data_IF_582394544688
#
_entry.id   IF_582394544688
#
_cell.length_a   1.000
_cell.length_b   1.000
_cell.length_c   1.000
_cell.angle_alpha   90.00
_cell.angle_beta   90.00
_cell.angle_gamma   90.00
#
_symmetry.space_group_name_H-M   'P 1'
#
loop_
_entity.id
_entity.type
_entity.pdbx_description
1 polymer ?
#
# COMPACT_ATOMS: atom_id res chain seq x y z
N UNK A 1 -15.98 0.98 -17.79
CA UNK A 1 -14.52 0.19 -17.21
C UNK A 1 -13.61 0.83 -18.30
N UNK A 2 -13.51 1.11 -19.43
CA UNK A 2 -12.54 1.15 -20.48
C UNK A 2 -11.44 2.76 -19.61
N UNK A 3 -12.41 3.54 -19.46
CA UNK A 3 -11.67 4.87 -18.75
C UNK A 3 -10.68 4.65 -17.08
N UNK A 4 -11.65 3.78 -16.65
CA UNK A 4 -11.04 3.48 -15.16
C UNK A 4 -9.69 2.79 -15.86
N UNK A 5 -9.42 1.75 -16.45
CA UNK A 5 -8.71 0.83 -16.59
C UNK A 5 -7.27 1.82 -17.22
N UNK A 6 -7.75 2.83 -18.42
CA UNK A 6 -6.83 3.23 -18.62
C UNK A 6 -6.14 4.31 -17.84
N UNK A 7 -6.94 4.95 -16.61
CA UNK A 7 -6.41 5.68 -15.39
C UNK A 7 -5.66 5.01 -14.41
N UNK A 8 -5.64 3.27 -14.57
CA UNK A 8 -5.08 2.81 -13.44
C UNK A 8 -3.98 2.37 -14.53
N UNK A 9 -3.29 2.02 -15.58
CA UNK A 9 -2.83 2.34 -16.24
C UNK A 9 -1.84 3.34 -16.26
N UNK A 10 -2.37 4.52 -16.36
CA UNK A 10 -1.23 6.02 -15.63
C UNK A 10 -1.14 6.04 -14.68
N UNK A 11 -1.71 5.25 -13.57
CA UNK A 11 -1.00 5.23 -12.16
C UNK A 11 0.12 4.13 -12.18
N UNK A 12 0.14 3.03 -12.73
CA UNK A 12 0.85 1.68 -13.34
C UNK A 12 2.65 2.36 -13.93
N UNK A 13 2.36 3.56 -14.72
CA UNK A 13 3.27 3.79 -15.53
C UNK A 13 3.92 5.04 -14.68
N UNK A 14 3.17 5.97 -13.80
CA UNK A 14 3.49 7.02 -12.83
C UNK A 14 4.77 6.29 -11.46
N UNK A 15 4.21 5.21 -11.00
CA UNK A 15 4.55 4.20 -10.31
C UNK A 15 6.57 3.88 -10.93
N UNK A 16 5.93 3.52 -12.36
CA UNK A 16 7.61 3.18 -12.62
C UNK A 16 8.49 4.55 -12.73
N UNK A 17 7.70 5.38 -12.97
CA UNK A 17 8.61 6.54 -13.51
C UNK A 17 9.16 7.07 -11.72
N UNK A 18 8.55 7.14 -10.73
CA UNK A 18 9.22 7.47 -9.35
C UNK A 18 9.85 6.22 -8.85
N UNK A 19 10.08 4.95 -9.27
CA UNK A 19 10.97 4.29 -9.15
C UNK A 19 12.58 4.41 -10.01
N UNK A 20 12.23 4.61 -11.32
CA UNK A 20 13.49 5.45 -12.00
C UNK A 20 14.00 6.36 -11.45
N UNK A 21 13.43 7.34 -11.14
CA UNK A 21 14.17 8.51 -10.80
C UNK A 21 14.77 8.19 -9.07
N UNK A 22 14.38 7.65 -8.17
CA UNK A 22 15.33 6.80 -6.94
C UNK A 22 16.17 6.03 -7.19
N UNK A 23 16.26 5.29 -8.50
CA UNK A 23 17.78 4.55 -9.52
C UNK A 23 18.37 5.56 -9.45
N UNK A 24 18.06 6.89 -10.11
CA UNK A 24 18.92 7.69 -10.72
C UNK A 24 19.63 8.50 -9.77
N UNK A 25 19.34 8.82 -8.68
CA UNK A 25 19.84 9.63 -7.38
C UNK A 25 20.20 8.51 -6.32
N UNK A 26 20.63 6.86 -6.69
CA UNK A 26 20.89 6.25 -5.91
C UNK A 26 20.44 6.03 -4.57
N UNK A 27 18.88 6.03 -4.04
CA UNK A 27 18.03 6.57 -3.43
C UNK A 27 17.23 4.66 -3.17
N UNK A 28 17.20 3.97 -4.07
CA UNK A 28 16.43 2.81 -4.07
C UNK A 28 16.50 2.24 -2.84
N UNK A 29 17.92 1.80 -2.28
CA UNK A 29 18.24 0.65 -1.29
C UNK A 29 17.86 1.65 -0.07
N UNK A 30 17.55 2.88 -0.20
CA UNK A 30 16.91 3.88 1.26
C UNK A 30 15.89 4.00 1.08
N UNK A 31 15.19 3.77 0.46
CA UNK A 31 13.99 4.31 0.02
C UNK A 31 12.81 2.51 0.22
N UNK A 32 11.55 3.32 1.61
CA UNK A 32 10.43 1.93 1.67
C UNK A 32 9.67 2.26 0.60
N UNK A 33 9.50 1.67 0.14
CA UNK A 33 7.75 1.80 -0.84
C UNK A 33 6.62 1.29 -0.24
N UNK A 34 5.82 2.18 0.47
CA UNK A 34 4.20 1.25 0.52
C UNK A 34 3.07 2.42 -0.56
N UNK A 35 2.76 1.44 -1.64
CA UNK A 35 1.44 1.44 -2.40
C UNK A 35 0.11 0.74 -1.77
N UNK A 36 -0.54 1.73 -1.60
CA UNK A 36 -1.63 1.30 -1.23
C UNK A 36 -3.08 2.22 -1.94
N UNK A 37 -4.55 1.85 -1.59
CA UNK A 37 -5.24 2.83 -2.09
C UNK A 37 -6.13 2.93 -0.93
N UNK A 38 -6.99 3.93 -0.35
CA UNK A 38 -7.85 5.09 0.44
C UNK A 38 -8.93 4.08 0.38
N UNK A 39 -9.57 3.17 -1.03
CA UNK A 39 -11.19 2.84 -0.49
C UNK A 39 -10.92 1.78 -2.41
N UNK A 40 -12.08 0.85 -2.11
CA UNK A 40 -12.24 -0.27 -3.21
C UNK A 40 -13.15 0.59 -3.95
N UNK A 41 -13.19 -0.02 -5.07
CA UNK A 41 -14.38 0.51 -6.35
C UNK A 41 -15.63 -0.43 -7.03
N UNK A 42 -16.77 -0.36 -6.43
CA UNK A 42 -17.18 -1.25 -7.07
C UNK A 42 -17.33 -1.66 -8.43
N UNK A 43 -17.19 -1.28 -9.47
CA UNK A 43 -16.98 -1.18 -10.92
C UNK A 43 -18.40 -1.85 -11.56
N UNK A 44 -19.36 -1.55 -11.19
CA UNK A 44 -20.48 -2.49 -11.63
C UNK A 44 -21.18 -3.36 -10.73
N UNK A 45 -20.28 -3.66 -9.81
CA UNK A 45 -21.06 -4.88 -8.40
C UNK A 45 -22.30 -3.97 -7.66
N UNK A 46 -23.09 -4.71 -7.45
CA UNK A 46 -24.65 -4.24 -7.18
C UNK A 46 -25.04 -3.29 -8.11
N UNK A 47 -24.91 -2.68 -9.29
CA UNK A 47 -25.21 -1.84 -9.92
C UNK A 47 -24.43 -0.59 -9.10
N UNK A 48 -23.46 -0.48 -8.93
CA UNK A 48 -23.19 0.76 -8.33
C UNK A 48 -21.69 1.22 -8.48
N UNK A 49 -21.71 2.30 -9.42
CA UNK A 49 -20.23 3.36 -9.02
C UNK A 49 -19.45 3.66 -8.23
N UNK A 50 -18.40 3.82 -7.69
CA UNK A 50 -17.69 4.42 -6.92
C UNK A 50 -17.68 3.57 -5.51
N UNK A 51 -17.92 4.35 -3.96
CA UNK A 51 -17.75 4.15 -2.95
C UNK A 51 -19.22 4.49 -2.13
N UNK A 52 -19.96 3.42 -1.84
CA UNK A 52 -20.88 4.19 -1.31
C UNK A 52 -21.64 3.06 -0.10
N UNK A 53 -20.80 1.58 0.28
CA UNK A 53 -21.34 0.70 0.97
C UNK A 53 -20.21 0.37 1.70
N UNK A 54 -20.51 -0.49 2.70
CA UNK A 54 -19.31 -1.12 3.35
C UNK A 54 -19.32 -2.68 3.59
N UNK A 55 -19.45 -3.08 1.58
CA UNK A 55 -19.19 -4.37 0.83
C UNK A 55 -17.19 -4.24 1.11
N UNK A 56 -17.15 -5.52 0.79
CA UNK A 56 -15.47 -5.94 0.71
C UNK A 56 -15.04 -5.40 -0.65
N UNK A 57 -15.52 -5.19 -1.64
CA UNK A 57 -15.35 -4.47 -3.19
C UNK A 57 -15.11 -3.38 -2.67
N UNK A 58 -15.52 -2.65 -1.50
CA UNK A 58 -15.61 -1.01 -1.01
C UNK A 58 -14.31 -0.79 -0.28
N UNK A 59 -14.02 -1.77 0.73
CA UNK A 59 -13.73 -1.90 1.77
C UNK A 59 -11.72 -2.68 1.82
N UNK A 60 -11.78 -3.42 1.11
CA UNK A 60 -10.55 -4.29 0.41
C UNK A 60 -9.67 -3.74 -0.34
N UNK A 61 -8.63 -3.00 -0.23
CA UNK A 61 -7.74 -2.14 -1.08
C UNK A 61 -6.29 -2.92 -1.15
N UNK A 62 -5.63 -2.93 -2.19
CA UNK A 62 -4.17 -3.77 -2.42
C UNK A 62 -3.46 -2.54 -1.26
N UNK A 63 -2.66 -3.35 -0.53
CA UNK A 63 -1.48 -2.84 0.17
C UNK A 63 -0.27 -3.85 -0.02
N UNK A 64 0.62 -3.06 -0.23
CA UNK A 64 1.94 -3.96 -0.94
C UNK A 64 3.31 -2.93 -0.02
N UNK A 65 4.03 -3.23 0.68
CA UNK A 65 5.35 -2.71 1.62
C UNK A 65 6.83 -3.47 0.73
N UNK A 66 7.27 -2.67 0.00
CA UNK A 66 8.75 -3.17 -0.31
C UNK A 66 9.45 -2.32 0.85
N UNK A 67 10.60 -3.32 1.18
CA UNK A 67 11.45 -2.51 2.07
C UNK A 67 12.99 -3.27 1.27
N UNK A 68 13.71 -2.61 1.22
CA UNK A 68 14.84 -3.23 0.43
C UNK A 68 15.79 -3.87 1.65
N UNK A 69 15.59 -3.00 2.65
CA UNK A 69 16.53 -3.43 3.61
C UNK A 69 16.25 -4.73 5.10
N UNK A 70 15.03 -5.37 4.23
CA UNK A 70 14.41 -6.42 5.11
C UNK A 70 14.79 -7.75 4.32
N UNK A 71 15.22 -8.64 4.74
CA UNK A 71 15.84 -10.15 4.07
C UNK A 71 14.95 -11.06 3.03
N UNK A 72 13.90 -10.39 3.16
CA UNK A 72 12.64 -11.38 2.44
C UNK A 72 12.03 -10.53 1.24
N UNK A 73 12.65 -9.15 1.43
CA UNK A 73 12.03 -8.30 0.46
C UNK A 73 12.22 -8.75 -1.27
N UNK A 74 11.31 -9.00 -1.91
CA UNK A 74 10.64 -8.90 -3.27
C UNK A 74 10.71 -10.31 -3.60
N UNK A 75 10.22 -11.31 -2.24
CA UNK A 75 10.08 -12.61 -2.32
C UNK A 75 8.42 -12.80 -2.72
N UNK A 76 7.90 -12.15 -3.06
CA UNK A 76 5.91 -11.65 -3.17
C UNK A 76 5.28 -12.61 -2.38
N UNK A 77 6.08 -12.47 -0.92
CA UNK A 77 5.07 -12.92 0.52
C UNK A 77 3.36 -12.24 0.43
N UNK A 78 2.79 -13.42 0.83
CA UNK A 78 1.68 -12.37 1.18
C UNK A 78 0.99 -13.03 2.62
N UNK A 79 0.43 -11.91 3.56
CA UNK A 79 -0.20 -11.83 4.85
C UNK A 79 -1.52 -12.38 4.52
N UNK A 80 -2.21 -13.24 5.10
CA UNK A 80 -3.61 -13.52 5.46
C UNK A 80 -4.49 -12.28 6.69
N UNK A 81 -3.22 -11.86 7.53
CA UNK A 81 -3.03 -10.71 8.78
C UNK A 81 -4.25 -9.83 8.50
N UNK A 82 -5.60 -9.53 9.22
CA UNK A 82 -6.25 -8.52 8.64
C UNK A 82 -5.51 -7.15 8.86
N UNK A 83 -5.53 -6.05 8.54
CA UNK A 83 -4.89 -4.60 8.11
C UNK A 83 -5.72 -3.62 7.64
N UNK A 84 -5.81 -2.53 8.06
CA UNK A 84 -6.58 -0.95 7.93
C UNK A 84 -5.57 0.05 8.09
N UNK A 85 -6.02 0.82 6.95
CA UNK A 85 -5.36 2.17 6.75
C UNK A 85 -4.18 2.84 7.82
N UNK A 86 -5.57 2.67 9.11
CA UNK A 86 -4.51 3.25 10.46
C UNK A 86 -3.37 2.61 10.88
N UNK A 87 -3.17 1.29 10.37
CA UNK A 87 -1.81 0.42 10.49
C UNK A 87 -0.83 1.56 9.65
N UNK A 88 -0.73 2.10 9.14
CA UNK A 88 0.46 2.37 7.83
C UNK A 88 0.89 3.56 8.84
N UNK A 89 0.28 4.62 9.34
CA UNK A 89 1.43 5.46 10.13
C UNK A 89 2.28 4.81 10.96
N UNK A 90 1.88 3.81 11.70
CA UNK A 90 2.70 3.66 13.12
C UNK A 90 3.63 2.44 12.60
N UNK A 91 3.32 1.99 11.42
CA UNK A 91 4.69 1.33 10.16
C UNK A 91 5.38 2.30 9.64
N UNK A 92 4.96 3.19 9.45
CA UNK A 92 5.92 4.10 9.05
C UNK A 92 7.14 4.56 10.11
N UNK A 93 6.78 5.09 10.93
CA UNK A 93 7.36 5.77 12.60
C UNK A 93 8.10 4.42 13.10
N UNK A 94 8.11 2.92 12.75
CA UNK A 94 8.56 2.16 13.30
C UNK A 94 10.17 1.97 12.09
N UNK A 95 9.55 1.81 10.62
CA UNK A 95 10.66 1.61 10.09
C UNK A 95 11.57 3.16 9.60
N UNK A 96 10.94 4.23 10.35
CA UNK A 96 11.86 5.01 10.16
C UNK A 96 12.82 5.30 11.40
N UNK A 97 12.86 4.20 12.19
CA UNK A 97 13.36 3.93 13.84
C UNK A 97 12.74 4.89 15.11
N UNK A 98 11.58 5.04 14.70
CA UNK A 98 10.77 6.30 15.78
C UNK A 98 10.03 5.42 16.57
N UNK A 99 9.69 5.74 17.72
CA UNK A 99 8.85 5.74 18.88
C UNK A 99 7.75 5.76 18.26
N UNK A 100 6.53 5.14 18.57
CA UNK A 100 4.94 5.18 18.08
C UNK A 100 4.16 5.71 19.69
N UNK A 101 3.82 6.60 19.39
CA UNK A 101 3.05 7.29 20.03
C UNK A 101 1.67 6.46 21.03
N UNK A 102 1.60 6.22 22.09
CA UNK A 102 0.46 5.69 22.77
C UNK A 102 -1.04 5.53 22.03
N UNK A 103 -1.28 6.81 21.74
CA UNK A 103 -2.62 7.26 21.42
C UNK A 103 -3.16 6.95 20.26
N UNK A 104 -2.12 6.20 19.18
CA UNK A 104 -2.25 6.10 17.53
C UNK A 104 -3.06 4.54 18.20
N UNK A 105 -4.24 4.37 17.65
CA UNK A 105 -5.53 3.32 17.00
C UNK A 105 -5.07 2.13 16.05
N UNK A 106 -4.05 2.42 15.02
CA UNK A 106 -3.61 1.31 14.42
C UNK A 106 -2.17 0.65 15.13
N UNK A 107 -2.01 -0.37 14.44
CA UNK A 107 -0.64 -1.41 15.04
C UNK A 107 0.47 -1.46 13.33
N UNK A 108 1.09 -1.83 13.92
CA UNK A 108 2.83 -1.55 13.34
C UNK A 108 2.51 -3.14 12.31
N UNK A 109 2.74 -3.14 11.33
CA UNK A 109 2.61 -4.17 10.05
C UNK A 109 4.17 -4.59 9.93
N UNK A 110 5.20 -4.71 10.64
CA UNK A 110 6.51 -5.22 10.37
C UNK A 110 6.61 -6.52 11.05
N UNK A 111 5.46 -6.96 12.01
CA UNK A 111 5.51 -8.28 12.89
C UNK A 111 4.99 -8.55 11.52
N UNK A 112 4.61 -8.53 10.60
CA UNK A 112 3.77 -9.69 9.55
C UNK A 112 4.76 -9.97 8.38
N UNK A 113 6.03 -9.37 8.29
CA UNK A 113 6.80 -9.54 7.20
C UNK A 113 7.36 -10.59 6.77
N UNK A 114 7.01 -12.01 7.75
CA UNK A 114 7.05 -13.25 6.68
C UNK A 114 8.57 -13.59 8.28
#
# INVERSE_FOLDING_TARGET
MRDYNQLVYGVDVAVGMIREELAKHNLTEKTVIIFASDSGYANGVYGYGAKVLPYEEFARVPLMIYDPRHSVSGKKLRSKALTGGCDIAPTILELAGLSIPGNIGGKKLTASFG
#
